data_IF_002752363115
#
_entry.id   IF_002752363115
#
_cell.length_a   1.000
_cell.length_b   1.000
_cell.length_c   1.000
_cell.angle_alpha   90.00
_cell.angle_beta   90.00
_cell.angle_gamma   90.00
#
_symmetry.space_group_name_H-M   'P 1'
#
loop_
_entity.id
_entity.type
_entity.pdbx_description
1 polymer ?
#
# COMPACT_ATOMS: atom_id res chain seq x y z
N UNK A 1 16.35 44.81 57.12
CA UNK A 1 16.68 43.85 57.27
C UNK A 1 15.99 43.25 58.51
N UNK A 2 15.52 41.88 58.44
CA UNK A 2 15.76 40.99 57.26
C UNK A 2 14.30 40.07 57.00
N UNK A 3 13.81 39.65 55.69
CA UNK A 3 12.60 39.04 55.08
C UNK A 3 12.57 38.00 55.93
N UNK A 4 11.04 37.13 56.14
CA UNK A 4 11.12 36.06 56.23
C UNK A 4 10.57 34.89 55.35
N UNK A 5 11.19 34.32 55.64
CA UNK A 5 11.38 32.70 54.84
C UNK A 5 9.97 32.31 54.08
N UNK A 6 9.37 32.28 52.54
CA UNK A 6 8.64 31.27 52.21
C UNK A 6 9.25 30.15 52.47
N UNK A 7 8.30 28.93 52.67
CA UNK A 7 8.55 27.82 52.24
C UNK A 7 7.80 27.22 51.14
N UNK A 8 8.80 27.28 49.93
CA UNK A 8 8.29 26.39 48.85
C UNK A 8 9.01 24.75 48.77
N UNK A 9 7.59 24.00 48.96
CA UNK A 9 8.00 22.36 49.28
C UNK A 9 8.14 22.30 47.76
N UNK A 10 9.18 21.77 47.03
CA UNK A 10 9.33 20.93 45.61
C UNK A 10 9.22 19.49 45.79
N UNK A 11 8.11 18.86 45.28
CA UNK A 11 7.93 17.42 45.31
C UNK A 11 8.61 16.87 43.87
N UNK A 12 10.00 16.11 44.26
CA UNK A 12 10.48 15.66 42.60
C UNK A 12 10.21 14.42 42.18
N UNK A 13 9.23 14.42 41.55
CA UNK A 13 8.45 13.21 40.83
C UNK A 13 9.78 12.44 39.76
N UNK A 14 10.15 11.54 40.24
CA UNK A 14 11.28 10.62 39.94
C UNK A 14 10.36 9.67 38.31
N UNK A 15 10.08 10.28 37.50
CA UNK A 15 10.16 9.61 36.16
C UNK A 15 11.00 8.41 36.00
N UNK A 16 10.72 7.49 35.92
CA UNK A 16 11.37 6.05 35.76
C UNK A 16 11.18 6.28 34.15
N UNK A 17 12.47 6.07 33.47
CA UNK A 17 12.49 6.18 31.92
C UNK A 17 12.83 4.52 31.72
N UNK A 18 11.90 4.28 31.64
CA UNK A 18 12.19 2.63 30.80
C UNK A 18 13.00 2.57 29.36
N UNK A 19 13.99 2.50 29.29
CA UNK A 19 14.66 2.29 28.10
C UNK A 19 14.26 0.68 27.10
N UNK A 20 13.59 0.78 26.77
CA UNK A 20 13.45 0.28 25.62
C UNK A 20 14.42 -0.38 24.94
N UNK A 21 15.42 -1.39 25.06
CA UNK A 21 16.70 -1.47 24.32
C UNK A 21 16.26 -2.26 22.86
N UNK A 22 16.91 -1.42 21.86
CA UNK A 22 16.75 -1.87 20.45
C UNK A 22 16.92 -3.80 20.26
N UNK A 23 16.20 -4.05 20.37
CA UNK A 23 16.32 -5.62 20.21
C UNK A 23 16.87 -5.93 18.33
N UNK A 24 17.76 -6.47 18.35
CA UNK A 24 18.06 -6.73 16.75
C UNK A 24 17.01 -7.41 16.33
N UNK A 25 15.74 -7.09 15.73
CA UNK A 25 15.08 -7.63 14.98
C UNK A 25 15.71 -8.50 14.01
N UNK A 26 15.41 -8.86 13.44
CA UNK A 26 16.06 -9.60 12.08
C UNK A 26 14.64 -9.89 11.24
N UNK A 27 13.74 -8.92 11.20
CA UNK A 27 12.27 -8.97 10.16
C UNK A 27 12.87 -7.54 9.73
N UNK A 28 12.78 -7.48 8.38
CA UNK A 28 12.10 -6.19 8.08
C UNK A 28 11.05 -5.49 8.93
N UNK A 29 11.18 -4.32 9.34
CA UNK A 29 9.76 -3.77 9.88
C UNK A 29 9.06 -3.03 8.80
N UNK A 30 7.77 -3.30 8.98
CA UNK A 30 6.76 -2.47 7.51
C UNK A 30 6.79 -0.95 8.14
N UNK A 31 7.18 -0.07 6.66
CA UNK A 31 7.44 1.12 7.17
C UNK A 31 6.33 2.06 7.45
N UNK A 32 5.16 1.37 7.67
CA UNK A 32 3.55 2.09 7.35
C UNK A 32 2.94 1.01 8.29
N UNK A 33 1.87 1.28 9.58
CA UNK A 33 1.15 0.93 10.57
C UNK A 33 0.66 0.09 9.53
N UNK A 34 0.76 -1.31 10.13
CA UNK A 34 -0.29 -2.56 9.56
C UNK A 34 -1.49 -2.38 10.07
N UNK A 35 -2.76 -2.06 9.04
CA UNK A 35 -3.93 -2.14 9.69
C UNK A 35 -4.21 -3.91 8.79
N UNK A 36 -5.06 -4.19 9.99
CA UNK A 36 -5.49 -6.06 9.36
C UNK A 36 -4.29 -7.06 9.86
N UNK A 37 -5.31 -7.67 10.35
CA UNK A 37 -4.28 -9.31 10.57
C UNK A 37 -4.56 -10.61 9.52
N UNK A 38 -5.44 -9.91 8.82
CA UNK A 38 -6.21 -10.63 7.72
C UNK A 38 -5.41 -11.49 6.67
N UNK A 39 -4.60 -10.10 5.86
CA UNK A 39 -3.97 -10.54 4.67
C UNK A 39 -2.99 -11.67 5.16
N UNK A 40 -3.54 -13.26 4.38
CA UNK A 40 -2.39 -14.15 4.13
C UNK A 40 -1.33 -13.78 3.34
N UNK A 41 -0.03 -12.68 3.76
CA UNK A 41 1.25 -12.65 2.98
C UNK A 41 1.76 -13.55 3.27
N UNK A 42 3.03 -13.72 2.17
CA UNK A 42 3.79 -15.02 1.97
C UNK A 42 5.24 -14.21 2.56
N UNK A 43 5.66 -15.62 3.59
CA UNK A 43 7.04 -14.73 4.31
C UNK A 43 8.03 -13.80 3.08
N UNK A 44 8.27 -12.93 3.94
CA UNK A 44 8.93 -11.85 3.44
C UNK A 44 8.22 -11.21 2.96
N UNK A 45 7.26 -11.04 2.79
CA UNK A 45 6.06 -9.80 1.87
C UNK A 45 5.16 -9.25 2.96
N UNK A 46 5.12 -7.98 2.91
CA UNK A 46 4.42 -6.95 4.02
C UNK A 46 2.85 -7.11 3.55
N UNK A 47 2.16 -6.90 4.05
CA UNK A 47 0.33 -6.23 4.25
C UNK A 47 0.29 -4.45 4.06
N UNK A 48 -0.42 -3.95 3.18
CA UNK A 48 -0.90 -2.76 3.40
C UNK A 48 -2.77 -2.92 3.52
N UNK A 49 -3.18 -2.48 4.00
CA UNK A 49 -5.23 -2.35 4.19
C UNK A 49 -5.17 -0.86 4.36
N UNK A 50 -6.40 -0.20 3.79
CA UNK A 50 -6.81 0.69 4.07
C UNK A 50 -8.29 0.71 4.06
N UNK A 51 -8.82 1.14 5.42
CA UNK A 51 -10.00 0.74 5.82
C UNK A 51 -10.98 1.34 5.23
N UNK A 52 -10.86 2.58 4.70
CA UNK A 52 -11.47 3.66 4.16
C UNK A 52 -11.49 3.72 2.63
N UNK A 53 -10.55 2.74 1.54
CA UNK A 53 -10.39 2.87 0.67
C UNK A 53 -11.32 1.55 0.55
N UNK A 54 -11.67 0.56 1.48
CA UNK A 54 -11.95 -0.70 1.56
C UNK A 54 -11.14 -1.86 0.97
N UNK A 55 -9.84 -1.54 0.88
CA UNK A 55 -8.88 -3.00 0.39
C UNK A 55 -7.84 -3.34 1.28
N UNK A 56 -7.11 -4.09 0.61
CA UNK A 56 -5.46 -4.01 0.89
C UNK A 56 -4.77 -5.52 0.41
N UNK A 57 -3.40 -5.55 0.35
CA UNK A 57 -2.98 -6.37 -0.32
C UNK A 57 -1.13 -6.57 -0.35
N UNK A 58 -1.06 -7.74 -0.33
CA UNK A 58 0.30 -8.05 0.15
C UNK A 58 1.58 -7.47 -1.10
N UNK A 59 2.53 -7.06 -0.36
CA UNK A 59 3.73 -6.27 -1.47
C UNK A 59 4.80 -6.82 -1.06
N UNK A 60 6.05 -6.91 -1.79
CA UNK A 60 7.72 -6.94 -1.67
C UNK A 60 8.02 -6.53 -0.27
N UNK A 61 8.37 -7.18 0.63
CA UNK A 61 9.36 -6.57 1.87
C UNK A 61 10.40 -5.86 1.90
N UNK A 62 10.86 -5.64 0.75
CA UNK A 62 12.10 -4.98 0.24
C UNK A 62 11.37 -3.68 -0.49
N UNK A 63 10.03 -3.05 -0.33
CA UNK A 63 9.63 -2.18 -0.50
C UNK A 63 9.63 -1.06 0.32
N UNK A 64 9.78 0.48 0.13
CA UNK A 64 9.28 0.92 0.50
C UNK A 64 8.42 2.17 -0.43
N UNK A 65 7.77 2.64 0.30
CA UNK A 65 6.82 4.13 -0.12
C UNK A 65 6.13 4.88 0.09
N UNK A 66 5.60 5.86 -0.31
CA UNK A 66 5.06 7.00 -0.01
C UNK A 66 4.03 7.18 -0.60
N UNK A 67 2.64 7.52 0.14
CA UNK A 67 1.48 7.35 -0.28
C UNK A 67 1.20 8.74 -0.18
N UNK A 68 0.35 8.88 -1.20
CA UNK A 68 -0.46 10.23 -1.67
C UNK A 68 -1.83 9.84 -2.10
N UNK A 69 -3.16 10.52 -1.01
CA UNK A 69 -4.26 10.38 -1.15
C UNK A 69 -4.89 11.71 -2.18
N UNK A 70 -5.82 10.99 -3.40
CA UNK A 70 -6.68 12.55 -3.93
C UNK A 70 -7.87 11.78 -3.78
N UNK A 71 -8.45 12.49 -3.47
CA UNK A 71 -10.05 12.18 -3.37
C UNK A 71 -10.86 13.61 -4.39
N UNK A 72 -11.86 12.65 -5.26
CA UNK A 72 -12.70 13.92 -5.77
C UNK A 72 -14.31 13.48 -5.12
N UNK A 73 -14.58 14.37 -4.67
CA UNK A 73 -16.46 14.05 -4.17
C UNK A 73 -17.18 14.22 -5.34
N UNK A 74 -17.08 14.90 -6.26
CA UNK A 74 -17.73 15.41 -7.20
C UNK A 74 -18.05 13.83 -8.00
N UNK A 75 -16.94 13.14 -8.16
CA UNK A 75 -16.71 11.83 -9.20
C UNK A 75 -16.64 10.94 -8.16
N UNK A 76 -17.08 10.74 -6.70
CA UNK A 76 -17.08 9.73 -6.16
C UNK A 76 -15.71 8.65 -6.03
N UNK A 77 -14.79 9.32 -6.26
CA UNK A 77 -13.64 8.71 -7.04
C UNK A 77 -12.08 8.82 -5.88
N UNK A 78 -12.06 7.84 -5.25
CA UNK A 78 -10.65 7.84 -4.18
C UNK A 78 -9.18 7.33 -5.32
N UNK A 79 -8.33 7.97 -5.50
CA UNK A 79 -6.87 7.48 -5.73
C UNK A 79 -5.92 7.56 -4.79
N UNK A 80 -5.23 6.87 -4.64
CA UNK A 80 -4.26 6.24 -3.91
C UNK A 80 -3.04 6.16 -4.62
N UNK A 81 -1.86 6.95 -4.78
CA UNK A 81 -0.91 6.62 -5.52
C UNK A 81 0.44 6.10 -4.23
N UNK A 82 0.77 4.86 -4.89
CA UNK A 82 2.17 4.75 -3.98
C UNK A 82 3.48 5.22 -4.79
N UNK A 83 4.26 5.66 -4.00
CA UNK A 83 5.68 6.09 -4.86
C UNK A 83 6.50 5.20 -4.57
N UNK A 84 6.46 3.63 -5.07
CA UNK A 84 7.70 2.71 -4.44
C UNK A 84 9.05 3.01 -4.80
N UNK A 85 9.79 2.57 -3.60
CA UNK A 85 11.29 2.10 -4.14
C UNK A 85 11.44 1.00 -3.67
N UNK A 86 12.35 0.67 -4.56
CA UNK A 86 12.80 -0.86 -3.92
C UNK A 86 14.23 -0.60 -2.99
N UNK A 87 14.14 -1.14 -1.30
CA UNK A 87 15.44 -0.44 -0.93
C UNK A 87 17.01 -1.04 -1.22
N UNK A 88 17.62 0.07 -1.39
CA UNK A 88 19.02 -0.15 -1.61
C UNK A 88 19.76 -0.83 -0.64
N UNK A 89 20.49 -1.41 -1.05
CA UNK A 89 21.43 -2.79 -0.43
C UNK A 89 22.05 -2.10 1.23
N UNK A 90 21.71 -2.75 1.87
CA UNK A 90 22.19 -2.65 3.10
C UNK A 90 23.64 -2.62 3.25
N UNK A 91 24.23 -1.40 4.22
CA UNK A 91 25.65 -1.18 4.26
C UNK A 91 26.16 -2.62 4.98
N UNK A 92 27.34 -2.84 3.90
CA UNK A 92 27.71 -4.38 4.38
C UNK A 92 28.64 -3.61 5.88
N UNK A 93 29.09 -4.59 6.61
CA UNK A 93 30.40 -4.73 7.42
C UNK A 93 32.07 -4.55 6.68
N UNK A 94 32.42 -3.87 6.99
CA UNK A 94 33.92 -4.29 6.76
C UNK A 94 34.77 -5.70 5.87
N UNK A 95 34.96 -5.81 4.84
CA UNK A 95 35.66 -6.44 3.70
C UNK A 95 34.44 -7.98 3.62
N UNK A 96 32.63 -7.05 3.68
CA UNK A 96 31.94 -8.10 2.86
C UNK A 96 31.22 -6.78 1.92
N UNK A 97 30.84 -8.14 1.17
CA UNK A 97 29.85 -7.48 0.17
C UNK A 97 28.35 -7.02 0.12
N UNK A 98 27.86 -5.85 -0.33
CA UNK A 98 26.85 -5.87 0.21
C UNK A 98 25.73 -6.70 -0.77
N UNK A 99 24.97 -7.40 -0.20
CA UNK A 99 23.70 -8.38 -1.02
C UNK A 99 22.91 -7.40 -1.15
N UNK A 100 22.21 -7.31 -2.26
CA UNK A 100 21.27 -6.64 -2.60
C UNK A 100 19.99 -7.22 -3.41
N UNK A 101 18.78 -6.81 -3.31
CA UNK A 101 17.93 -6.85 -3.89
C UNK A 101 17.74 -6.81 -5.36
N UNK A 102 17.21 -7.67 -6.41
CA UNK A 102 17.14 -7.26 -7.57
C UNK A 102 16.32 -5.81 -8.02
N UNK A 103 17.18 -5.15 -8.37
CA UNK A 103 16.03 -3.83 -8.55
C UNK A 103 16.71 -2.87 -7.51
N UNK A 104 17.62 -2.79 -6.39
CA UNK A 104 17.17 -1.83 -5.70
C UNK A 104 18.02 -0.99 -5.85
N UNK A 105 16.87 0.24 -5.01
CA UNK A 105 16.80 1.79 -5.26
C UNK A 105 16.13 1.97 -6.80
N UNK A 106 16.08 1.28 -7.38
CA UNK A 106 14.77 1.22 -8.56
C UNK A 106 13.48 1.91 -8.17
N UNK A 107 12.58 2.82 -8.81
CA UNK A 107 11.48 3.31 -8.25
C UNK A 107 10.22 3.17 -9.25
N UNK A 108 9.26 3.21 -9.04
CA UNK A 108 7.97 3.36 -9.61
C UNK A 108 6.40 3.56 -8.96
N UNK A 109 6.07 3.61 -9.87
CA UNK A 109 4.67 4.61 -9.72
C UNK A 109 3.32 3.18 -9.56
N UNK A 110 2.82 3.05 -8.55
CA UNK A 110 1.24 2.24 -8.56
C UNK A 110 0.24 3.33 -8.44
N UNK A 111 -1.00 3.79 -8.77
CA UNK A 111 -2.04 3.89 -8.73
C UNK A 111 -3.09 2.76 -8.65
N UNK A 112 -3.96 3.21 -7.35
CA UNK A 112 -5.27 2.60 -6.83
C UNK A 112 -6.38 3.60 -7.13
N UNK A 113 -7.20 3.18 -8.07
CA UNK A 113 -8.27 4.11 -8.32
C UNK A 113 -9.71 3.27 -7.86
N UNK A 114 -10.04 4.09 -6.91
CA UNK A 114 -11.53 3.42 -5.93
C UNK A 114 -12.49 4.50 -6.36
N UNK A 115 -13.50 3.59 -7.23
CA UNK A 115 -14.85 4.19 -7.61
C UNK A 115 -16.34 3.71 -6.74
N UNK A 116 -17.13 4.29 -6.74
CA UNK A 116 -18.62 3.79 -6.34
C UNK A 116 -18.62 2.96 -7.20
N UNK A 117 -19.28 1.71 -6.90
CA UNK A 117 -20.22 0.87 -7.84
C UNK A 117 -21.23 1.28 -8.56
N UNK A 118 -21.93 2.43 -7.91
CA UNK A 118 -23.40 3.27 -8.37
C UNK A 118 -24.05 1.78 -8.74
N UNK A 119 -24.29 1.02 -8.30
CA UNK A 119 -25.47 0.05 -8.13
C UNK A 119 -24.89 -1.14 -9.35
N UNK A 120 -24.04 -0.72 -10.49
CA UNK A 120 -23.73 -1.49 -11.71
C UNK A 120 -23.57 -3.04 -11.59
N UNK A 121 -24.53 -3.71 -12.49
CA UNK A 121 -24.36 -5.69 -11.59
C UNK A 121 -23.39 -6.11 -11.90
N UNK A 122 -22.64 -5.66 -13.48
CA UNK A 122 -21.27 -5.91 -13.79
C UNK A 122 -20.45 -5.08 -14.40
N UNK A 123 -19.06 -5.71 -14.92
CA UNK A 123 -17.89 -4.67 -15.14
C UNK A 123 -18.53 -4.10 -16.35
N UNK A 124 -18.88 -4.98 -17.03
CA UNK A 124 -19.46 -4.09 -18.74
C UNK A 124 -20.04 -2.90 -18.62
N UNK A 125 -21.23 -2.99 -17.97
CA UNK A 125 -22.37 -2.25 -17.50
C UNK A 125 -21.80 -0.72 -16.66
N UNK A 126 -20.79 -1.05 -15.75
CA UNK A 126 -20.32 -0.05 -15.08
C UNK A 126 -19.04 0.73 -16.36
N UNK A 127 -18.15 0.33 -16.65
CA UNK A 127 -17.42 0.56 -18.34
C UNK A 127 -18.17 1.40 -19.37
N UNK A 128 -18.91 1.14 -19.74
CA UNK A 128 -19.78 1.26 -20.43
C UNK A 128 -20.33 2.54 -19.83
N UNK A 129 -21.01 2.72 -18.29
CA UNK A 129 -20.87 4.07 -17.83
C UNK A 129 -20.09 5.07 -17.88
N UNK A 130 -18.94 4.75 -17.00
CA UNK A 130 -18.14 5.77 -16.46
C UNK A 130 -16.95 6.07 -18.17
N UNK A 131 -16.72 5.40 -18.92
CA UNK A 131 -16.01 5.45 -19.89
C UNK A 131 -16.59 5.06 -21.27
N UNK A 132 -17.71 6.06 -21.61
CA UNK A 132 -18.28 5.75 -22.59
C UNK A 132 -17.42 6.01 -24.35
N UNK A 133 -17.28 4.63 -24.43
CA UNK A 133 -16.76 4.74 -25.89
C UNK A 133 -15.38 4.45 -26.21
N UNK A 134 -14.37 4.86 -25.04
CA UNK A 134 -12.94 5.09 -24.26
C UNK A 134 -12.57 4.23 -23.81
N UNK A 135 -12.88 3.53 -23.08
CA UNK A 135 -12.37 1.57 -22.50
C UNK A 135 -13.16 0.26 -22.89
N UNK A 136 -12.68 -0.68 -23.38
CA UNK A 136 -13.26 -1.91 -22.93
C UNK A 136 -12.61 -2.75 -22.00
N UNK A 137 -13.30 -4.19 -21.84
CA UNK A 137 -12.65 -4.54 -21.00
C UNK A 137 -11.92 -6.16 -22.09
N UNK A 138 -11.10 -6.54 -21.34
CA UNK A 138 -9.80 -7.36 -22.32
C UNK A 138 -9.79 -8.96 -21.28
N UNK A 139 -10.71 -9.64 -21.55
CA UNK A 139 -10.13 -10.74 -21.15
C UNK A 139 -10.54 -10.82 -19.31
N UNK A 140 -10.95 -11.96 -18.37
CA UNK A 140 -10.69 -12.04 -17.07
C UNK A 140 -9.41 -12.48 -16.50
N UNK A 141 -9.54 -11.82 -15.53
CA UNK A 141 -8.45 -12.37 -14.20
C UNK A 141 -9.02 -12.45 -13.18
N UNK A 142 -8.17 -13.28 -12.38
CA UNK A 142 -8.57 -13.63 -11.00
C UNK A 142 -7.69 -12.58 -10.32
N UNK A 143 -8.28 -11.73 -9.59
CA UNK A 143 -8.10 -11.08 -8.67
C UNK A 143 -8.53 -10.78 -6.80
N UNK A 144 -7.88 -11.34 -6.21
CA UNK A 144 -8.32 -10.95 -4.88
C UNK A 144 -9.80 -11.94 -4.79
N UNK A 145 -10.74 -11.40 -3.80
CA UNK A 145 -11.72 -11.81 -3.57
C UNK A 145 -13.06 -11.01 -4.13
N UNK A 146 -12.72 -10.30 -5.39
CA UNK A 146 -13.30 -9.48 -6.10
C UNK A 146 -14.38 -10.57 -6.75
N UNK A 147 -15.91 -9.53 -7.34
CA UNK A 147 -16.76 -11.07 -8.08
C UNK A 147 -16.64 -10.75 -9.17
N UNK A 148 -15.78 -9.87 -10.34
CA UNK A 148 -15.79 -9.64 -11.41
C UNK A 148 -14.25 -9.26 -11.32
N UNK A 149 -13.40 -9.34 -12.33
CA UNK A 149 -12.36 -8.58 -12.58
C UNK A 149 -11.36 -8.79 -13.99
N UNK A 150 -10.85 -8.29 -14.74
CA UNK A 150 -10.83 -7.94 -16.25
C UNK A 150 -9.45 -7.07 -16.38
N UNK A 151 -9.14 -7.09 -17.79
CA UNK A 151 -8.27 -6.00 -18.04
C UNK A 151 -8.92 -5.05 -18.59
N UNK A 152 -8.13 -3.52 -18.84
CA UNK A 152 -8.94 -2.70 -19.64
C UNK A 152 -8.43 -2.25 -20.62
N UNK A 153 -8.29 -2.13 -22.16
CA UNK A 153 -8.06 -1.98 -23.01
C UNK A 153 -6.22 -0.79 -23.10
N UNK A 154 -6.06 -0.48 -21.70
CA UNK A 154 -5.28 0.58 -21.85
C UNK A 154 -4.17 -0.54 -20.78
N UNK A 155 -4.28 -1.29 -20.75
CA UNK A 155 -3.08 -2.07 -19.59
C UNK A 155 -3.79 -2.41 -18.42
N UNK A 156 -4.75 -1.30 -17.83
CA UNK A 156 -4.96 -1.63 -16.12
C UNK A 156 -5.98 -2.75 -16.02
N UNK A 157 -5.61 -2.97 -14.65
CA UNK A 157 -6.88 -3.99 -14.12
C UNK A 157 -8.10 -3.50 -13.80
N UNK A 158 -8.97 -4.15 -13.68
CA UNK A 158 -10.44 -3.71 -13.10
C UNK A 158 -11.23 -4.64 -12.05
N UNK A 159 -11.28 -4.56 -11.56
CA UNK A 159 -11.82 -5.23 -10.23
C UNK A 159 -13.55 -4.87 -10.17
N UNK A 160 -14.70 -6.08 -10.01
CA UNK A 160 -15.56 -5.41 -9.13
C UNK A 160 -15.75 -5.66 -8.12
N UNK A 161 -16.10 -4.59 -7.21
CA UNK A 161 -16.42 -5.60 -5.80
C UNK A 161 -17.89 -5.61 -4.96
N UNK A 162 -18.14 -5.98 -3.90
CA UNK A 162 -19.42 -5.62 -3.32
C UNK A 162 -20.07 -4.07 -3.71
N UNK A 163 -19.52 -3.40 -3.45
CA UNK A 163 -19.33 -1.93 -3.27
C UNK A 163 -18.94 -0.68 -3.91
N UNK A 164 -17.68 -1.06 -4.72
CA UNK A 164 -16.71 -0.59 -5.44
C UNK A 164 -16.79 -0.81 -6.57
N UNK A 165 -15.56 -0.38 -7.34
CA UNK A 165 -15.04 -0.33 -8.51
C UNK A 165 -13.61 -0.09 -8.15
N UNK A 166 -12.70 -1.43 -8.43
CA UNK A 166 -11.01 -0.72 -8.03
C UNK A 166 -10.12 -1.10 -9.51
N UNK A 167 -9.47 0.24 -9.90
CA UNK A 167 -8.88 0.29 -10.94
C UNK A 167 -7.30 0.20 -10.49
N UNK A 168 -6.36 -1.03 -10.90
CA UNK A 168 -5.05 -0.80 -10.88
C UNK A 168 -3.99 -0.29 -11.65
N UNK A 169 -3.46 0.14 -11.86
CA UNK A 169 -2.67 0.79 -12.72
C UNK A 169 -1.01 0.72 -11.98
N UNK A 170 -0.55 -0.18 -13.05
CA UNK A 170 1.23 -0.38 -12.98
C UNK A 170 1.99 0.41 -13.65
N UNK A 171 2.55 1.80 -13.52
CA UNK A 171 3.96 2.54 -13.99
C UNK A 171 4.92 1.56 -14.29
N UNK A 172 5.32 0.71 -14.52
CA UNK A 172 6.26 -0.07 -14.59
C UNK A 172 7.38 -0.09 -16.25
N UNK A 173 8.53 0.02 -16.36
CA UNK A 173 8.95 -0.29 -17.62
C UNK A 173 10.31 1.24 -17.83
N UNK A 174 11.26 1.11 -18.76
CA UNK A 174 12.20 1.82 -19.03
C UNK A 174 13.63 2.48 -17.90
N UNK A 175 13.95 1.12 -17.22
CA UNK A 175 14.75 0.95 -16.20
C UNK A 175 14.33 0.96 -14.59
N UNK A 176 12.97 1.55 -14.72
CA UNK A 176 12.17 1.61 -13.50
C UNK A 176 11.76 0.10 -12.84
N UNK A 177 11.18 -0.36 -11.25
CA UNK A 177 11.02 -1.62 -10.52
C UNK A 177 10.09 -1.50 -11.28
N UNK A 178 10.18 -3.06 -12.00
CA UNK A 178 8.89 -4.12 -12.39
C UNK A 178 7.56 -4.19 -11.48
N UNK A 179 6.79 -3.40 -11.12
CA UNK A 179 5.91 -3.66 -10.54
C UNK A 179 4.68 -4.91 -10.89
N UNK A 180 4.56 -4.74 -12.32
CA UNK A 180 3.98 -5.67 -12.97
C UNK A 180 4.19 -7.29 -12.28
N UNK A 181 5.16 -7.53 -13.08
CA UNK A 181 5.58 -9.04 -12.08
C UNK A 181 5.14 -9.07 -11.11
N UNK A 182 6.11 -8.02 -10.13
CA UNK A 182 5.83 -8.29 -8.82
C UNK A 182 4.28 -8.72 -8.27
N UNK A 183 3.39 -7.63 -8.84
CA UNK A 183 2.03 -7.66 -8.46
C UNK A 183 1.28 -8.73 -9.08
N UNK A 184 1.60 -9.36 -10.51
CA UNK A 184 0.62 -9.99 -10.96
C UNK A 184 0.90 -11.08 -9.69
N UNK A 185 2.25 -11.60 -9.27
CA UNK A 185 1.78 -12.86 -8.62
C UNK A 185 1.34 -12.89 -7.06
N UNK A 186 0.75 -11.72 -6.86
CA UNK A 186 0.23 -11.17 -5.29
C UNK A 186 -1.27 -10.97 -5.92
N UNK A 187 -1.79 -10.84 -6.76
CA UNK A 187 -3.05 -10.72 -7.26
C UNK A 187 -4.20 -11.54 -6.27
N UNK A 188 -4.07 -12.62 -5.61
CA UNK A 188 -4.37 -13.35 -5.73
C UNK A 188 -4.64 -13.25 -3.45
N UNK A 189 -3.87 -11.85 -3.11
CA UNK A 189 -3.19 -11.42 -1.44
C UNK A 189 -4.17 -10.37 -1.69
N UNK A 190 -4.88 -9.69 -2.36
CA UNK A 190 -5.59 -8.50 -1.92
C UNK A 190 -7.43 -8.88 -1.49
N UNK A 191 -7.92 -8.39 -0.66
CA UNK A 191 -9.21 -8.23 -0.63
C UNK A 191 -9.65 -7.12 0.01
N UNK A 192 -10.98 -7.15 -0.85
CA UNK A 192 -11.50 -6.13 -1.04
C UNK A 192 -12.81 -6.19 0.23
N UNK A 193 -13.26 -4.97 0.91
CA UNK A 193 -13.89 -5.39 2.03
C UNK A 193 -15.56 -5.47 1.30
N UNK A 194 -16.15 -5.99 2.16
CA UNK A 194 -17.51 -5.83 2.16
C UNK A 194 -18.64 -4.64 2.21
#
# INVERSE_FOLDING_TARGET
MSQTVRVVTSAILALAVVACQPGTNTHPTPSVAQIGSDLHCRSGDHGYEDNQAGWGFCYPGTWKYTLRSQYNADARELDLTFDITNVPCASAPPNTKPVCSPGAGLFAFMIVSTYSRAGAPDLTSWVQAKFPGKLTLQGSVDWGNSKEAAMLSDGRRIALTPNQVVILELRSGFGLLDLESAMATRLGTWKFLY
#
